data_IF_234852761584
#
_entry.id   IF_234852761584
#
_cell.length_a   1.000
_cell.length_b   1.000
_cell.length_c   1.000
_cell.angle_alpha   90.00
_cell.angle_beta   90.00
_cell.angle_gamma   90.00
#
_symmetry.space_group_name_H-M   'P 1'
#
loop_
_entity.id
_entity.type
_entity.pdbx_description
1 polymer ?
#
# COMPACT_ATOMS: atom_id res chain seq x y z
N UNK A 1 55.30 14.01 -21.10
CA UNK A 1 54.48 13.06 -20.71
C UNK A 1 53.46 12.87 -19.45
N UNK A 2 53.37 13.84 -18.82
CA UNK A 2 53.03 13.85 -17.36
C UNK A 2 51.69 15.06 -17.30
N UNK A 3 51.39 15.86 -18.29
CA UNK A 3 50.06 16.47 -18.75
C UNK A 3 48.88 15.79 -19.39
N UNK A 4 49.50 14.65 -19.79
CA UNK A 4 48.02 13.98 -20.51
C UNK A 4 47.39 12.80 -19.18
N UNK A 5 48.15 12.53 -18.35
CA UNK A 5 47.88 11.51 -17.46
C UNK A 5 47.08 12.24 -16.99
N UNK A 6 47.19 14.14 -16.28
CA UNK A 6 46.77 14.65 -15.13
C UNK A 6 45.14 15.23 -15.99
N UNK A 7 45.08 15.24 -17.42
CA UNK A 7 43.93 15.75 -17.66
C UNK A 7 43.16 14.38 -17.88
N UNK A 8 43.29 13.13 -18.17
CA UNK A 8 42.41 11.81 -17.98
C UNK A 8 41.88 11.70 -16.23
N UNK A 9 42.72 12.12 -15.86
CA UNK A 9 42.65 11.71 -13.95
C UNK A 9 41.12 12.60 -13.61
N UNK A 10 41.52 13.95 -14.11
CA UNK A 10 40.69 15.22 -14.16
C UNK A 10 38.90 14.35 -14.71
N UNK A 11 39.04 14.44 -16.22
CA UNK A 11 37.92 14.01 -16.48
C UNK A 11 36.82 12.61 -15.84
N UNK A 12 38.18 11.56 -15.65
CA UNK A 12 37.69 10.49 -14.56
C UNK A 12 36.73 10.85 -13.68
N UNK A 13 37.34 12.04 -12.74
CA UNK A 13 36.94 12.39 -11.37
C UNK A 13 35.39 13.17 -11.97
N UNK A 14 35.04 14.49 -12.74
CA UNK A 14 33.99 14.75 -13.06
C UNK A 14 32.85 14.01 -13.82
N UNK A 15 32.85 12.49 -14.78
CA UNK A 15 31.86 10.86 -14.92
C UNK A 15 31.64 10.66 -13.52
N UNK A 16 32.93 10.77 -12.16
CA UNK A 16 32.25 9.80 -11.17
C UNK A 16 31.76 11.00 -10.64
N UNK A 17 31.59 12.20 -10.14
CA UNK A 17 30.79 13.11 -9.60
C UNK A 17 29.16 13.42 -10.26
N UNK A 18 28.95 12.95 -11.20
CA UNK A 18 27.89 12.62 -11.83
C UNK A 18 26.71 11.24 -11.58
N UNK A 19 27.94 10.52 -11.20
CA UNK A 19 27.42 9.04 -10.74
C UNK A 19 26.70 9.15 -9.48
N UNK A 20 26.66 10.07 -9.05
CA UNK A 20 25.66 10.67 -7.71
C UNK A 20 24.29 10.74 -8.67
N UNK A 21 24.37 9.42 -9.10
CA UNK A 21 22.36 9.72 -8.88
C UNK A 21 22.16 9.18 -7.60
N UNK A 22 21.19 10.10 -7.17
CA UNK A 22 20.72 9.43 -6.23
C UNK A 22 19.60 8.67 -6.32
N UNK A 23 19.86 7.18 -6.69
CA UNK A 23 19.20 6.15 -6.53
C UNK A 23 18.89 6.31 -5.00
N UNK A 24 17.79 7.13 -4.79
CA UNK A 24 16.45 7.03 -3.77
C UNK A 24 15.81 5.90 -4.19
N UNK A 25 16.22 4.91 -3.35
CA UNK A 25 15.78 3.16 -3.65
C UNK A 25 14.64 3.68 -3.46
N UNK A 26 13.79 3.57 -4.99
CA UNK A 26 12.27 3.21 -4.91
C UNK A 26 12.11 1.76 -4.96
N UNK A 27 12.71 1.16 -3.47
CA UNK A 27 11.31 0.47 -2.88
C UNK A 27 10.27 1.44 -2.19
N UNK A 28 9.59 1.93 -2.93
CA UNK A 28 8.04 2.51 -2.32
C UNK A 28 7.36 1.17 -3.07
N UNK A 29 6.61 1.20 -1.81
CA UNK A 29 5.71 -0.29 -2.07
C UNK A 29 4.82 -0.43 -3.19
N UNK A 30 4.70 -1.34 -4.17
CA UNK A 30 4.14 -0.99 -5.32
C UNK A 30 2.56 -1.19 -5.14
N UNK A 31 2.42 -1.26 -3.83
CA UNK A 31 1.06 -1.65 -3.32
C UNK A 31 0.70 -0.83 -2.34
N UNK A 32 -0.69 -0.38 -2.78
CA UNK A 32 -1.97 1.05 -2.00
C UNK A 32 -2.84 0.69 -2.36
N UNK A 33 -3.30 1.60 -1.17
CA UNK A 33 -4.83 1.02 -0.99
C UNK A 33 -5.63 2.39 -1.58
N UNK A 34 -6.90 1.98 -2.34
CA UNK A 34 -7.91 3.10 -2.13
C UNK A 34 -9.19 2.57 -1.91
N UNK A 35 -10.21 3.89 -1.70
CA UNK A 35 -11.34 3.57 -1.22
C UNK A 35 -12.25 3.23 -2.27
N UNK A 36 -12.88 1.74 -2.49
CA UNK A 36 -13.74 1.29 -3.08
C UNK A 36 -15.19 1.43 -3.27
N UNK A 37 -15.21 1.37 -2.16
CA UNK A 37 -17.03 1.72 -1.66
C UNK A 37 -17.11 2.14 -0.20
N UNK A 38 -18.27 3.02 -0.36
CA UNK A 38 -18.29 3.96 0.86
C UNK A 38 -19.60 3.75 1.28
N UNK A 39 -19.73 2.93 2.76
CA UNK A 39 -21.06 2.65 3.62
C UNK A 39 -21.15 1.16 3.19
N UNK A 40 -19.97 0.40 2.93
CA UNK A 40 -20.35 -1.24 3.06
C UNK A 40 -19.10 -1.28 4.12
N UNK A 41 -19.27 -2.34 4.67
CA UNK A 41 -18.36 -3.80 5.27
C UNK A 41 -18.45 -4.82 4.43
N UNK A 42 -17.18 -5.48 4.54
CA UNK A 42 -17.18 -7.09 4.48
C UNK A 42 -18.50 -7.95 4.34
N UNK A 43 -18.16 -9.20 3.97
CA UNK A 43 -19.59 -9.58 4.77
C UNK A 43 -19.27 -11.04 5.16
N UNK A 44 -20.21 -11.19 6.46
CA UNK A 44 -19.95 -12.24 7.37
C UNK A 44 -18.71 -13.68 6.93
N UNK A 45 -17.66 -13.62 7.45
CA UNK A 45 -16.97 -15.16 6.61
C UNK A 45 -15.87 -14.50 5.87
N UNK A 46 -16.14 -13.50 5.23
CA UNK A 46 -14.64 -12.40 4.49
C UNK A 46 -13.81 -12.16 5.27
N UNK A 47 -13.92 -11.36 6.21
CA UNK A 47 -12.84 -11.10 7.05
C UNK A 47 -11.91 -12.51 7.88
N UNK A 48 -10.35 -12.20 7.45
CA UNK A 48 -9.50 -13.36 7.24
C UNK A 48 -9.02 -12.76 8.79
N UNK A 49 -8.66 -11.20 9.54
CA UNK A 49 -8.29 -10.83 10.66
C UNK A 49 -9.06 -9.33 10.91
N UNK A 50 -9.43 -9.46 12.40
CA UNK A 50 -10.29 -7.81 12.92
C UNK A 50 -9.24 -7.52 13.70
N UNK A 51 -8.62 -6.52 13.47
CA UNK A 51 -8.21 -5.39 14.42
C UNK A 51 -9.15 -4.55 14.99
N UNK A 52 -8.49 -3.96 16.31
CA UNK A 52 -9.61 -2.70 16.63
C UNK A 52 -8.14 -1.58 17.37
N UNK A 53 -9.15 -0.80 17.48
CA UNK A 53 -8.25 0.47 17.99
C UNK A 53 -7.23 0.87 16.78
N UNK A 54 -7.24 0.72 15.77
CA UNK A 54 -6.27 0.93 14.69
C UNK A 54 -6.22 2.18 14.02
N UNK A 55 -5.40 2.97 13.68
CA UNK A 55 -6.13 3.93 12.71
C UNK A 55 -6.47 3.22 10.83
N UNK A 56 -6.54 4.53 9.75
CA UNK A 56 -6.66 3.97 8.70
C UNK A 56 -5.22 3.54 8.06
N UNK A 57 -3.75 4.29 8.60
CA UNK A 57 -2.78 4.27 8.09
C UNK A 57 -2.32 2.78 8.51
N UNK A 58 -2.53 2.26 9.93
CA UNK A 58 -2.42 1.15 10.49
C UNK A 58 -2.63 -0.16 9.97
N UNK A 59 -4.46 0.14 9.18
CA UNK A 59 -4.86 -1.00 8.82
C UNK A 59 -4.32 -1.27 7.18
N UNK A 60 -3.56 0.21 6.47
CA UNK A 60 -3.13 -0.31 5.43
C UNK A 60 -1.91 -1.14 5.81
N UNK A 61 -1.15 -0.55 6.20
CA UNK A 61 0.50 -1.43 6.80
C UNK A 61 0.37 -2.60 6.95
N UNK A 62 -1.07 -3.23 8.02
CA UNK A 62 -1.30 -4.45 8.71
C UNK A 62 -1.64 -5.07 7.65
N UNK A 63 -2.26 -4.91 6.50
CA UNK A 63 -2.91 -5.38 5.23
C UNK A 63 -1.62 -5.78 4.16
N UNK A 64 -0.79 -4.79 3.88
CA UNK A 64 0.66 -4.97 3.15
C UNK A 64 1.20 -5.75 3.91
N UNK A 65 1.63 -6.03 5.09
CA UNK A 65 2.70 -7.19 5.87
C UNK A 65 1.46 -8.52 6.11
N UNK A 66 -0.08 -8.24 6.06
CA UNK A 66 -0.55 -9.82 5.53
C UNK A 66 -0.20 -10.10 4.39
N UNK A 67 -0.05 -11.52 4.42
CA UNK A 67 0.63 -12.17 2.77
C UNK A 67 -0.59 -12.61 2.49
N UNK A 68 -0.80 -11.84 1.10
CA UNK A 68 -1.95 -12.47 0.32
C UNK A 68 -3.29 -11.48 0.97
N UNK A 69 -3.14 -10.44 1.89
CA UNK A 69 -4.23 -9.24 1.66
C UNK A 69 -4.07 -8.41 0.38
N UNK A 70 -5.93 -7.86 0.22
CA UNK A 70 -5.90 -7.98 -0.86
C UNK A 70 -6.83 -6.51 -0.89
N UNK A 71 -7.60 -6.24 0.20
CA UNK A 71 -8.78 -5.51 0.98
C UNK A 71 -8.61 -5.37 2.32
N UNK A 72 -9.19 -4.42 2.59
CA UNK A 72 -10.26 -4.51 3.90
C UNK A 72 -11.10 -2.98 4.29
N UNK A 73 -11.82 -3.40 5.11
CA UNK A 73 -13.09 -2.44 5.52
C UNK A 73 -12.60 -1.79 6.68
N UNK A 74 -12.67 -0.44 7.09
CA UNK A 74 -12.32 0.64 7.96
C UNK A 74 -13.43 1.12 8.35
N UNK A 75 -13.85 0.84 10.17
CA UNK A 75 -14.67 1.31 10.41
C UNK A 75 -14.17 3.21 10.42
N UNK A 76 -15.86 3.77 10.49
CA UNK A 76 -15.74 5.35 10.61
C UNK A 76 -17.00 5.86 11.24
N UNK A 77 -17.67 4.44 11.97
CA UNK A 77 -18.54 5.88 12.78
C UNK A 77 -18.10 5.73 14.10
N UNK A 78 -18.65 6.56 14.84
CA UNK A 78 -18.23 6.57 16.64
C UNK A 78 -18.11 4.91 17.07
N UNK A 79 -19.56 4.09 16.30
CA UNK A 79 -19.20 2.66 17.36
C UNK A 79 -17.96 1.94 16.58
N UNK A 80 -17.56 1.79 15.86
CA UNK A 80 -16.86 1.10 14.37
C UNK A 80 -15.19 1.44 14.58
N UNK A 81 -15.34 2.66 15.27
CA UNK A 81 -14.07 3.59 14.69
C UNK A 81 -13.30 3.06 15.35
N UNK A 82 -12.12 3.25 14.06
CA UNK A 82 -10.81 2.08 14.47
C UNK A 82 -10.46 0.98 14.21
N UNK A 83 -11.52 0.33 13.67
CA UNK A 83 -11.95 -1.79 13.38
C UNK A 83 -11.34 -1.56 12.02
N UNK A 84 -10.63 -2.70 11.69
CA UNK A 84 -10.14 -2.39 10.60
C UNK A 84 -10.50 -4.34 10.52
N UNK A 85 -10.84 -4.65 9.35
CA UNK A 85 -11.24 -6.24 8.70
C UNK A 85 -10.31 -6.52 7.74
N UNK A 86 -9.65 -7.41 7.77
CA UNK A 86 -8.87 -7.67 6.15
C UNK A 86 -9.53 -8.83 5.75
N UNK A 87 -9.24 -8.62 4.50
CA UNK A 87 -9.66 -9.86 3.20
C UNK A 87 -8.58 -10.00 3.08
N UNK A 88 -8.26 -11.52 2.51
CA UNK A 88 -6.85 -11.84 1.90
C UNK A 88 -7.73 -12.68 0.09
N UNK A 89 -6.75 -12.57 -0.44
CA UNK A 89 -7.22 -13.42 -1.63
C UNK A 89 -7.72 -14.71 -1.52
N UNK A 90 -8.66 -15.28 -1.45
CA UNK A 90 -9.26 -16.79 -1.31
C UNK A 90 -8.89 -17.51 -2.68
N UNK A 91 -8.16 -18.34 -2.64
CA UNK A 91 -7.42 -19.38 -3.91
C UNK A 91 -8.91 -19.88 -4.40
N UNK A 92 -9.90 -19.84 -3.81
CA UNK A 92 -11.38 -20.41 -4.50
C UNK A 92 -11.93 -20.12 -5.78
N UNK A 93 -11.52 -18.76 -6.28
CA UNK A 93 -12.03 -18.24 -7.34
C UNK A 93 -11.09 -18.45 -8.61
N UNK A 94 -10.64 -19.61 -8.71
CA UNK A 94 -9.76 -20.39 -10.14
C UNK A 94 -10.19 -19.77 -11.59
N UNK A 95 -11.24 -18.92 -11.44
CA UNK A 95 -11.61 -18.14 -12.71
C UNK A 95 -11.20 -16.67 -13.00
N UNK A 96 -10.77 -15.81 -11.81
CA UNK A 96 -10.07 -14.26 -11.41
C UNK A 96 -8.60 -14.89 -12.00
N UNK A 97 -8.32 -14.81 -13.14
CA UNK A 97 -6.62 -15.03 -13.61
C UNK A 97 -6.21 -13.82 -13.23
N UNK A 98 -6.80 -12.18 -12.99
CA UNK A 98 -5.53 -11.55 -12.46
C UNK A 98 -5.98 -11.06 -11.14
N UNK A 99 -5.74 -11.11 -9.96
CA UNK A 99 -5.44 -10.01 -9.02
C UNK A 99 -6.58 -9.99 -7.99
N UNK A 100 -7.53 -10.28 -6.32
CA UNK A 100 -8.40 -10.41 -6.07
C UNK A 100 -9.57 -8.87 -6.54
N UNK A 101 -10.96 -9.98 -6.67
CA UNK A 101 -11.72 -9.26 -7.14
C UNK A 101 -12.78 -9.52 -6.12
N UNK A 102 -12.85 -8.72 -4.99
CA UNK A 102 -14.08 -8.16 -4.69
C UNK A 102 -15.19 -8.36 -5.35
N UNK A 103 -16.03 -9.16 -4.99
CA UNK A 103 -17.15 -8.81 -5.58
C UNK A 103 -18.62 -7.99 -4.94
N UNK A 104 -19.42 -7.57 -5.69
CA UNK A 104 -20.67 -6.76 -4.43
C UNK A 104 -21.46 -8.11 -3.42
N UNK A 105 -21.51 -9.28 -4.01
CA UNK A 105 -21.52 -9.91 -3.53
C UNK A 105 -20.92 -10.61 -1.89
N UNK A 106 -19.56 -9.98 -1.63
CA UNK A 106 -18.45 -9.81 -1.00
C UNK A 106 -18.72 -8.76 0.34
N UNK A 107 -19.41 -8.00 -0.14
CA UNK A 107 -20.02 -7.05 0.87
C UNK A 107 -21.20 -6.71 1.32
N UNK A 108 -21.28 -6.29 2.33
CA UNK A 108 -23.02 -5.75 2.90
C UNK A 108 -23.40 -4.38 2.87
N UNK A 109 -24.31 -4.05 2.51
CA UNK A 109 -24.43 -2.09 3.09
C UNK A 109 -24.55 -2.13 4.63
N UNK A 110 -23.26 -1.40 4.85
CA UNK A 110 -23.02 -0.77 6.34
C UNK A 110 -22.77 0.77 6.63
N UNK A 111 -23.16 1.60 6.69
CA UNK A 111 -22.66 3.35 6.76
C UNK A 111 -21.91 3.08 7.46
N UNK A 112 -21.41 2.32 8.99
CA UNK A 112 -20.21 2.37 9.77
C UNK A 112 -19.12 2.22 9.29
N UNK A 113 -19.08 1.15 8.17
CA UNK A 113 -17.53 1.09 7.74
C UNK A 113 -17.03 1.43 6.19
N UNK A 114 -16.26 1.78 5.51
CA UNK A 114 -16.07 1.79 3.78
C UNK A 114 -14.44 0.55 3.66
N UNK A 115 -14.65 0.14 2.37
CA UNK A 115 -14.18 -0.95 1.58
C UNK A 115 -13.19 -0.12 1.14
N UNK A 116 -11.98 -0.53 1.26
CA UNK A 116 -10.64 -0.92 0.59
C UNK A 116 -9.70 -1.36 -0.10
N UNK A 117 -9.84 -1.49 -1.20
CA UNK A 117 -8.62 -2.36 -2.25
C UNK A 117 -7.75 -1.82 -2.78
N UNK A 118 -6.79 -3.14 -2.44
CA UNK A 118 -5.31 -2.64 -3.83
C UNK A 118 -5.71 -2.20 -4.90
N UNK A 119 -4.92 -0.63 -5.26
CA UNK A 119 -4.42 -0.30 -6.38
C UNK A 119 -4.36 -0.80 -7.34
N UNK A 120 -4.28 -1.06 -8.72
CA UNK A 120 -3.39 -1.78 -9.32
C UNK A 120 -2.87 -0.22 -10.90
N UNK A 121 -3.11 1.02 -9.94
CA UNK A 121 -2.30 2.27 -10.66
C UNK A 121 -1.28 2.76 -9.60
N UNK A 122 -0.01 2.86 -10.34
CA UNK A 122 1.30 3.79 -9.17
C UNK A 122 0.33 5.24 -9.02
N UNK A 123 -1.33 5.38 -8.72
CA UNK A 123 -1.41 6.99 -8.02
C UNK A 123 -2.30 6.90 -7.13
N UNK A 124 -1.71 5.87 -6.13
CA UNK A 124 -2.06 5.82 -4.58
C UNK A 124 -1.49 7.19 -4.03
N UNK A 125 -2.10 8.19 -4.18
CA UNK A 125 -1.85 9.67 -2.73
C UNK A 125 -1.35 8.66 -1.76
N UNK A 126 -0.77 8.91 -1.19
CA UNK A 126 -0.60 7.97 0.21
C UNK A 126 -1.27 8.88 1.00
N UNK A 127 -2.24 8.68 1.56
CA UNK A 127 -3.37 9.24 2.29
C UNK A 127 -2.83 9.50 4.11
N UNK A 128 -1.59 9.47 4.01
CA UNK A 128 -1.22 9.69 5.34
C UNK A 128 0.20 10.52 5.36
N UNK A 129 0.35 11.91 6.34
CA UNK A 129 1.92 12.56 6.32
C UNK A 129 2.86 11.84 7.30
N UNK A 130 2.35 10.81 7.43
CA UNK A 130 3.02 9.68 8.69
C UNK A 130 4.40 9.24 7.79
N UNK A 131 4.64 9.49 6.77
CA UNK A 131 5.79 8.91 6.33
C UNK A 131 6.76 9.69 5.81
N UNK A 132 6.21 11.30 6.49
CA UNK A 132 7.50 11.78 6.46
C UNK A 132 7.84 12.17 8.04
N UNK A 133 8.70 11.20 8.70
CA UNK A 133 9.74 11.32 9.56
C UNK A 133 10.90 10.54 9.46
N UNK A 134 12.12 10.79 9.45
CA UNK A 134 13.52 10.53 9.71
C UNK A 134 13.32 10.66 10.76
N UNK A 135 13.49 9.06 11.82
CA UNK A 135 13.72 9.68 13.18
C UNK A 135 15.54 9.44 13.22
N UNK A 136 15.67 10.70 14.09
CA UNK A 136 16.60 11.25 14.35
C UNK A 136 18.38 11.05 13.91
#
# INVERSE_FOLDING_TARGET
>A
MGTYLKLLASLAFTIIAWAQVSTATRLIHDQCYTKWLTGYKLATGRPTKVLNSVSLTQCEEECLRTRGCAAFAYGISSQSNGTCELATRTLRDSRSVTNVTLTYDDVNKDHAYDVYIESRTDKCLPTSPLFQAPSN
#
